data_IF_474879014244
#
_entry.id   IF_474879014244
#
_cell.length_a   1.000
_cell.length_b   1.000
_cell.length_c   1.000
_cell.angle_alpha   90.00
_cell.angle_beta   90.00
_cell.angle_gamma   90.00
#
_symmetry.space_group_name_H-M   'P 1'
#
loop_
_entity.id
_entity.type
_entity.pdbx_description
1 polymer ?
#
# COMPACT_ATOMS: atom_id res chain seq x y z
N UNK A 1 -18.79 -17.09 13.54
CA UNK A 1 -18.65 -15.40 13.31
C UNK A 1 -17.69 -14.42 14.16
N UNK A 2 -16.89 -14.20 13.70
CA UNK A 2 -16.26 -12.92 14.75
C UNK A 2 -16.69 -11.95 14.06
N UNK A 3 -16.33 -11.00 15.32
CA UNK A 3 -16.61 -9.60 15.09
C UNK A 3 -15.77 -8.86 15.52
N UNK A 4 -15.22 -7.43 14.92
CA UNK A 4 -14.22 -7.23 14.94
C UNK A 4 -14.84 -5.11 15.27
N UNK A 5 -13.93 -4.89 15.89
CA UNK A 5 -13.73 -3.67 15.88
C UNK A 5 -12.66 -2.47 15.04
N UNK A 6 -13.10 -1.27 14.47
CA UNK A 6 -12.21 -0.42 13.68
C UNK A 6 -11.67 0.20 15.17
N UNK A 7 -10.30 0.77 15.00
CA UNK A 7 -9.52 1.75 15.68
C UNK A 7 -8.76 2.20 14.94
N UNK A 8 -8.21 3.77 15.31
CA UNK A 8 -7.20 4.39 14.41
C UNK A 8 -5.72 3.76 15.17
N UNK A 9 -5.03 3.95 14.19
CA UNK A 9 -3.57 3.74 14.34
C UNK A 9 -3.27 4.92 14.60
N UNK A 10 -2.54 5.20 15.87
CA UNK A 10 -1.34 6.22 16.42
C UNK A 10 -0.73 7.32 15.39
N UNK A 11 -0.83 8.15 14.98
CA UNK A 11 0.42 8.31 14.08
C UNK A 11 -0.11 8.43 12.30
N UNK A 12 -0.95 7.06 12.55
CA UNK A 12 -1.20 6.69 10.53
C UNK A 12 -2.59 7.13 10.20
N UNK A 13 -3.10 7.48 9.64
CA UNK A 13 -4.56 7.57 8.75
C UNK A 13 -5.01 5.98 8.62
N UNK A 14 -4.63 5.02 9.37
CA UNK A 14 -4.66 3.71 8.78
C UNK A 14 -6.16 3.13 9.84
N UNK A 15 -7.35 2.10 9.66
CA UNK A 15 -7.41 1.39 10.53
C UNK A 15 -6.99 0.00 10.97
N UNK A 16 -7.15 0.01 11.90
CA UNK A 16 -7.05 -1.67 12.21
C UNK A 16 -8.11 -2.10 13.00
N UNK A 17 -8.34 -3.68 12.90
CA UNK A 17 -9.67 -4.22 13.05
C UNK A 17 -8.99 -4.97 14.25
N UNK A 18 -9.59 -5.05 15.39
CA UNK A 18 -9.50 -5.87 16.60
C UNK A 18 -10.47 -6.72 16.83
N UNK A 19 -10.50 -7.66 17.41
CA UNK A 19 -11.07 -9.41 17.82
C UNK A 19 -11.99 -8.38 18.77
N UNK A 20 -12.82 -8.61 18.57
CA UNK A 20 -13.43 -7.75 20.30
C UNK A 20 -15.05 -9.26 20.82
N UNK A 21 -15.40 -9.85 19.95
CA UNK A 21 -16.01 -10.85 20.22
C UNK A 21 -16.28 -12.34 19.08
N UNK A 22 -16.35 -13.66 19.45
CA UNK A 22 -16.44 -14.82 18.31
C UNK A 22 -17.74 -15.07 18.16
N UNK A 23 -18.89 -14.57 18.79
CA UNK A 23 -20.08 -14.77 18.55
C UNK A 23 -20.85 -13.72 18.52
N UNK A 24 -22.19 -13.84 17.76
CA UNK A 24 -23.27 -12.41 18.14
C UNK A 24 -23.39 -12.40 19.78
N UNK A 25 -23.67 -13.92 20.63
CA UNK A 25 -24.05 -13.45 21.44
C UNK A 25 -23.15 -13.04 22.26
N UNK A 26 -22.03 -12.78 22.42
CA UNK A 26 -20.92 -11.98 23.35
C UNK A 26 -21.02 -11.20 22.97
N UNK A 27 -21.29 -10.17 21.97
CA UNK A 27 -21.38 -8.94 21.36
C UNK A 27 -22.37 -8.21 22.05
N UNK A 28 -23.52 -9.08 22.21
CA UNK A 28 -24.62 -8.40 22.94
C UNK A 28 -24.41 -8.41 24.57
N UNK A 29 -23.40 -9.51 25.01
CA UNK A 29 -23.03 -9.53 26.38
C UNK A 29 -22.45 -8.35 27.00
N UNK A 30 -21.73 -8.17 25.79
CA UNK A 30 -20.39 -6.69 26.06
C UNK A 30 -21.38 -5.71 25.96
N UNK A 31 -22.27 -5.96 25.03
CA UNK A 31 -22.99 -4.41 25.20
C UNK A 31 -23.14 -3.39 23.79
N UNK A 32 -22.14 -4.38 23.01
CA UNK A 32 -21.62 -3.29 21.53
C UNK A 32 -22.15 -3.72 20.04
N UNK A 33 -23.16 -3.94 20.31
CA UNK A 33 -24.01 -4.63 18.80
C UNK A 33 -24.75 -3.65 18.21
N UNK A 34 -24.81 -2.08 19.03
CA UNK A 34 -24.55 -0.97 18.06
C UNK A 34 -23.89 0.10 17.38
N UNK A 35 -21.98 -0.70 18.03
CA UNK A 35 -21.20 0.10 17.95
C UNK A 35 -21.12 0.59 16.23
N UNK A 36 -20.64 1.65 15.54
CA UNK A 36 -20.95 1.70 14.20
C UNK A 36 -19.63 1.45 13.97
N UNK A 37 -18.49 1.40 14.71
CA UNK A 37 -17.32 0.50 14.13
C UNK A 37 -16.92 -0.74 14.46
N UNK A 38 -18.57 -1.44 14.51
CA UNK A 38 -17.84 -3.09 15.05
C UNK A 38 -18.84 -3.66 13.27
N UNK A 39 -17.64 -4.52 12.87
CA UNK A 39 -18.95 -5.42 11.90
C UNK A 39 -18.02 -6.90 12.09
N UNK A 40 -18.81 -7.35 11.59
CA UNK A 40 -18.41 -9.17 11.42
C UNK A 40 -17.21 -9.13 10.23
N UNK A 41 -16.50 -10.35 10.56
CA UNK A 41 -15.33 -10.62 9.82
C UNK A 41 -15.67 -10.76 8.18
N UNK A 42 -16.65 -11.36 7.83
CA UNK A 42 -17.16 -11.41 6.68
C UNK A 42 -17.35 -10.23 5.63
N UNK A 43 -17.48 -8.95 6.47
CA UNK A 43 -17.96 -7.68 5.98
C UNK A 43 -16.42 -6.50 6.33
N UNK A 44 -15.51 -7.24 6.27
CA UNK A 44 -14.21 -6.45 6.46
C UNK A 44 -13.49 -6.57 5.40
N UNK A 45 -13.61 -5.12 4.04
CA UNK A 45 -12.77 -5.28 3.33
C UNK A 45 -11.78 -5.64 2.92
N UNK A 46 -11.48 -6.36 2.09
CA UNK A 46 -9.84 -5.85 1.73
C UNK A 46 -9.04 -5.32 1.31
N UNK A 47 -7.68 -5.32 1.92
CA UNK A 47 -6.87 -3.74 1.63
C UNK A 47 -6.49 -3.64 0.19
N UNK A 48 -6.53 -1.99 -0.03
CA UNK A 48 -6.28 -1.94 -1.38
C UNK A 48 -5.12 -1.15 -1.37
N UNK A 49 -3.92 -1.48 -1.62
CA UNK A 49 -2.71 -0.96 -1.63
C UNK A 49 -1.81 -1.06 -0.29
N UNK A 50 -2.24 -1.64 0.40
CA UNK A 50 -1.71 -1.58 1.92
C UNK A 50 -2.64 -1.20 3.03
N UNK A 51 -3.93 -0.35 2.27
CA UNK A 51 -4.62 0.99 2.45
C UNK A 51 -6.06 -0.61 2.95
N UNK A 52 -6.70 0.03 4.24
CA UNK A 52 -8.04 -0.61 4.15
C UNK A 52 -9.03 0.53 3.14
N UNK A 53 -9.90 0.50 2.73
CA UNK A 53 -11.20 1.42 1.94
C UNK A 53 -12.12 2.35 3.07
N UNK A 54 -11.92 1.53 4.21
CA UNK A 54 -13.05 2.65 5.27
C UNK A 54 -12.26 3.22 6.03
N UNK A 55 -12.45 4.37 6.35
CA UNK A 55 -11.42 5.27 7.67
C UNK A 55 -12.84 5.73 8.63
N UNK A 56 -12.52 6.00 9.65
CA UNK A 56 -12.96 6.55 10.99
C UNK A 56 -13.29 7.70 10.78
N UNK A 57 -14.41 8.58 10.36
CA UNK A 57 -14.99 10.09 10.73
C UNK A 57 -16.24 9.96 11.30
N UNK A 58 -16.02 11.46 12.59
CA UNK A 58 -17.05 11.28 13.03
C UNK A 58 -17.85 9.98 13.84
N UNK A 59 -17.04 9.38 14.47
CA UNK A 59 -17.14 8.01 14.98
C UNK A 59 -17.77 6.91 14.07
N UNK A 60 -18.00 7.26 12.81
CA UNK A 60 -18.60 6.38 12.19
C UNK A 60 -17.30 5.71 11.11
N UNK A 61 -18.00 4.38 10.49
CA UNK A 61 -17.49 3.65 9.54
C UNK A 61 -17.45 4.15 7.74
N UNK A 62 -16.89 5.03 7.30
CA UNK A 62 -16.57 5.91 6.14
C UNK A 62 -16.27 5.24 4.65
N UNK A 63 -16.16 5.30 3.67
CA UNK A 63 -15.49 5.14 2.52
C UNK A 63 -14.62 5.83 2.16
N UNK A 64 -13.44 5.68 2.11
CA UNK A 64 -12.55 6.31 1.35
C UNK A 64 -12.30 6.78 -0.10
N UNK A 65 -12.75 7.93 -0.45
CA UNK A 65 -12.67 8.67 -2.20
C UNK A 65 -11.96 7.90 -3.01
N UNK A 66 -11.99 7.84 -3.89
CA UNK A 66 -11.32 7.41 -4.98
C UNK A 66 -10.18 8.15 -5.15
N UNK A 67 -10.08 9.35 -4.78
CA UNK A 67 -8.77 10.58 -5.14
C UNK A 67 -7.86 10.28 -3.61
N UNK A 68 -8.76 9.96 -2.15
CA UNK A 68 -7.52 9.67 -1.62
C UNK A 68 -6.95 8.03 -1.60
N UNK A 69 -7.60 7.11 -2.33
CA UNK A 69 -7.51 5.97 -2.83
C UNK A 69 -5.83 5.72 -3.56
N UNK A 70 -6.07 6.85 -4.72
CA UNK A 70 -5.09 7.43 -5.71
C UNK A 70 -3.82 7.63 -5.35
N UNK A 71 -4.04 8.78 -4.36
CA UNK A 71 -2.89 9.57 -3.76
C UNK A 71 -1.85 7.98 -2.59
N UNK A 72 -2.79 7.23 -2.02
CA UNK A 72 -1.87 5.75 -1.60
C UNK A 72 -1.04 4.84 -2.48
N UNK A 73 -2.38 4.60 -3.38
CA UNK A 73 -1.78 4.12 -5.21
C UNK A 73 -0.43 4.54 -5.20
N UNK A 74 -0.31 5.90 -5.50
CA UNK A 74 0.96 6.27 -5.51
C UNK A 74 1.96 6.42 -4.70
N UNK A 75 2.00 6.39 -3.37
CA UNK A 75 2.66 6.81 -2.56
C UNK A 75 3.24 5.06 -2.16
N UNK A 76 2.45 4.17 -2.54
CA UNK A 76 3.10 2.40 -2.00
C UNK A 76 3.26 1.70 -2.80
N UNK A 77 2.48 2.26 -4.20
CA UNK A 77 3.25 1.46 -5.47
C UNK A 77 4.01 2.22 -6.44
N UNK A 78 4.29 3.32 -5.73
CA UNK A 78 5.72 3.72 -6.81
C UNK A 78 7.09 2.92 -5.91
N UNK A 79 7.58 2.67 -7.04
CA UNK A 79 9.02 1.51 -6.81
C UNK A 79 9.85 2.80 -6.10
N UNK A 80 10.63 2.90 -4.59
CA UNK A 80 11.29 3.15 -4.02
C UNK A 80 12.85 3.22 -5.07
N UNK A 81 13.59 4.20 -4.72
CA UNK A 81 15.08 4.80 -5.20
C UNK A 81 15.62 3.28 -5.19
N UNK A 82 15.87 2.66 -4.28
CA UNK A 82 16.41 1.53 -3.80
C UNK A 82 16.05 0.21 -4.54
N UNK A 83 15.16 0.47 -4.69
CA UNK A 83 13.56 -1.07 -5.50
C UNK A 83 15.09 -0.82 -6.92
N UNK A 84 14.68 0.43 -7.48
CA UNK A 84 15.34 0.68 -8.31
C UNK A 84 16.52 0.47 -9.00
N UNK A 85 17.20 0.65 -7.99
CA UNK A 85 19.07 0.50 -7.87
C UNK A 85 19.37 -1.00 -7.98
N UNK A 86 18.24 -1.73 -7.11
CA UNK A 86 18.61 -3.32 -6.75
C UNK A 86 18.80 -3.91 -8.32
N UNK A 87 17.40 -3.49 -8.69
CA UNK A 87 16.57 -4.05 -10.41
C UNK A 87 17.27 -3.72 -11.92
N UNK A 88 18.13 -2.23 -11.65
CA UNK A 88 19.59 -1.97 -12.55
C UNK A 88 20.83 -2.77 -12.44
N UNK A 89 21.46 -2.83 -10.89
CA UNK A 89 22.09 -3.90 -10.78
C UNK A 89 22.04 -5.22 -11.14
N UNK A 90 20.74 -5.99 -11.10
CA UNK A 90 20.68 -7.20 -11.38
C UNK A 90 20.54 -7.59 -12.58
N UNK A 91 19.93 -6.37 -13.20
CA UNK A 91 20.20 -6.59 -15.08
C UNK A 91 21.36 -6.06 -15.50
N UNK A 92 22.19 -5.17 -14.89
CA UNK A 92 23.51 -5.07 -15.48
C UNK A 92 24.43 -6.29 -15.54
N UNK A 93 24.19 -6.78 -14.42
CA UNK A 93 25.01 -8.23 -14.31
C UNK A 93 24.20 -9.50 -15.33
N UNK A 94 23.06 -9.81 -15.48
CA UNK A 94 22.41 -10.25 -16.77
C UNK A 94 22.54 -9.68 -18.06
N UNK A 95 23.24 -8.55 -18.12
CA UNK A 95 23.53 -8.00 -19.66
C UNK A 95 24.72 -8.71 -20.00
N UNK A 96 25.81 -8.42 -19.08
CA UNK A 96 27.05 -8.62 -19.01
C UNK A 96 27.13 -10.58 -19.01
N UNK A 97 26.54 -11.30 -18.71
CA UNK A 97 26.66 -12.60 -18.95
C UNK A 97 25.82 -12.91 -20.06
N UNK A 98 24.87 -12.67 -20.49
CA UNK A 98 23.98 -12.21 -21.90
C UNK A 98 25.05 -12.31 -23.08
N UNK A 99 26.05 -10.57 -22.90
CA UNK A 99 26.77 -10.78 -24.05
C UNK A 99 27.75 -11.52 -23.80
N UNK A 100 28.55 -12.05 -22.99
CA UNK A 100 29.47 -13.42 -22.86
C UNK A 100 28.83 -14.38 -23.42
N UNK A 101 27.19 -14.84 -23.73
CA UNK A 101 27.16 -15.80 -24.55
C UNK A 101 27.00 -15.68 -25.40
N UNK A 102 26.50 -14.42 -26.41
CA UNK A 102 26.66 -14.50 -27.25
C UNK A 102 25.29 -14.30 -27.85
N UNK A 103 23.96 -13.43 -26.65
CA UNK A 103 22.43 -13.46 -26.80
C UNK A 103 22.35 -11.97 -26.93
N UNK A 104 21.12 -12.59 -27.44
CA UNK A 104 20.45 -10.88 -28.01
C UNK A 104 20.74 -10.04 -26.45
N UNK A 105 21.47 -8.77 -26.21
CA UNK A 105 21.01 -8.11 -25.38
C UNK A 105 20.35 -6.90 -25.57
N UNK A 106 19.71 -6.44 -26.56
CA UNK A 106 18.70 -5.33 -27.13
C UNK A 106 17.34 -5.31 -26.22
N UNK A 107 17.04 -6.17 -25.60
CA UNK A 107 15.44 -6.14 -25.05
C UNK A 107 16.19 -5.61 -23.53
N UNK A 108 17.25 -6.71 -22.96
CA UNK A 108 17.77 -5.79 -21.47
C UNK A 108 18.55 -4.21 -21.49
N UNK A 109 19.03 -4.05 -22.92
CA UNK A 109 19.48 -2.64 -22.94
C UNK A 109 18.01 -1.43 -22.71
N UNK A 110 16.85 -1.97 -23.63
CA UNK A 110 15.95 -1.22 -23.79
C UNK A 110 15.27 -1.21 -22.32
N UNK A 111 14.96 -2.47 -21.39
CA UNK A 111 14.44 -2.08 -20.32
C UNK A 111 15.55 -1.42 -19.56
N UNK A 112 16.81 -1.62 -18.92
CA UNK A 112 17.76 -0.84 -18.23
C UNK A 112 17.61 0.51 -18.69
N UNK A 113 17.09 1.38 -19.81
CA UNK A 113 17.12 2.73 -20.13
C UNK A 113 15.83 2.97 -19.60
N UNK A 114 14.54 2.23 -19.65
CA UNK A 114 13.42 2.01 -18.67
C UNK A 114 13.47 2.74 -17.72
N UNK A 115 14.14 1.84 -16.68
CA UNK A 115 14.48 1.92 -15.42
C UNK A 115 15.66 3.40 -15.11
N UNK A 116 16.19 3.41 -16.18
CA UNK A 116 17.09 4.59 -15.64
C UNK A 116 16.25 6.02 -15.88
N UNK A 117 15.59 6.29 -16.86
CA UNK A 117 14.08 7.30 -16.86
C UNK A 117 13.74 7.55 -15.46
N UNK A 118 12.80 6.21 -14.95
CA UNK A 118 11.91 6.13 -14.14
C UNK A 118 13.13 6.60 -12.90
N UNK A 119 14.06 5.75 -12.89
CA UNK A 119 15.10 6.68 -11.42
C UNK A 119 15.16 8.01 -11.76
N UNK A 120 15.30 8.66 -12.68
CA UNK A 120 15.37 10.07 -12.84
C UNK A 120 14.39 10.40 -12.57
N UNK A 121 12.86 10.40 -12.97
CA UNK A 121 11.66 10.76 -12.60
C UNK A 121 11.13 10.85 -11.53
N UNK A 122 11.59 9.61 -10.64
CA UNK A 122 11.57 9.53 -9.04
C UNK A 122 12.27 10.46 -8.20
N UNK A 123 13.85 10.54 -8.75
CA UNK A 123 14.68 11.12 -8.03
C UNK A 123 14.38 12.39 -8.12
N UNK A 124 13.90 13.17 -9.21
CA UNK A 124 13.81 14.54 -9.54
C UNK A 124 12.25 14.94 -8.87
N UNK A 125 11.06 14.14 -8.21
CA UNK A 125 10.15 13.83 -7.54
C UNK A 125 10.49 14.49 -6.59
N UNK A 126 11.45 13.68 -6.03
CA UNK A 126 11.50 13.69 -4.21
C UNK A 126 12.39 15.24 -3.96
N UNK A 127 13.46 15.20 -4.91
CA UNK A 127 13.97 16.54 -4.93
C UNK A 127 12.77 18.15 -4.88
N UNK A 128 11.46 17.89 -5.87
CA UNK A 128 10.95 18.99 -5.88
C UNK A 128 10.27 19.16 -4.13
N UNK A 129 9.38 18.28 -3.63
CA UNK A 129 8.56 18.22 -2.30
C UNK A 129 9.61 19.77 -1.27
N UNK A 130 8.27 20.80 -1.80
CA UNK A 130 8.37 21.78 -0.71
C UNK A 130 8.81 21.47 0.51
N UNK A 131 10.09 21.46 1.51
CA UNK A 131 9.87 21.88 2.63
C UNK A 131 8.34 22.59 3.15
N UNK A 132 7.57 22.27 3.20
CA UNK A 132 6.08 22.72 3.90
C UNK A 132 6.62 23.70 5.59
N UNK A 133 6.71 24.56 5.44
CA UNK A 133 7.27 25.42 6.61
C UNK A 133 5.92 25.77 7.31
#
# INVERSE_FOLDING_TARGET
MMYFKAQELENKPFIQWESVAFSFKELKDLGLQGDPLIMSEDNIPNFMFGVCPLKIENGQLVERSSQELQVFEKEYNTPSLASIEKEVEELILKIETYNKLGEDILPLNTKLNELIVTYQFIKNKESITPLNF
#
